data_IF_911244748002
#
_entry.id   IF_911244748002
#
_cell.length_a   1.000
_cell.length_b   1.000
_cell.length_c   1.000
_cell.angle_alpha   90.00
_cell.angle_beta   90.00
_cell.angle_gamma   90.00
#
_symmetry.space_group_name_H-M   'P 1'
#
loop_
_entity.id
_entity.type
_entity.pdbx_description
1 polymer ?
#
# COMPACT_ATOMS: atom_id res chain seq x y z
N UNK A 1 10.85 -1.52 -11.72
CA UNK A 1 9.68 -1.39 -11.03
C UNK A 1 9.02 -0.19 -11.30
N UNK A 2 9.35 -0.20 -12.76
CA UNK A 2 9.35 1.47 -13.30
C UNK A 2 7.96 1.67 -13.40
N UNK A 3 6.69 1.32 -13.92
CA UNK A 3 5.70 1.54 -13.95
C UNK A 3 5.08 1.99 -12.95
N UNK A 4 5.28 1.50 -11.83
CA UNK A 4 4.63 1.20 -10.49
C UNK A 4 5.12 2.79 -9.77
N UNK A 5 6.51 3.19 -10.07
CA UNK A 5 7.25 4.34 -9.62
C UNK A 5 6.56 5.13 -10.19
N UNK A 6 6.42 5.54 -11.74
CA UNK A 6 5.57 6.33 -12.32
C UNK A 6 4.37 6.74 -12.00
N UNK A 7 3.38 6.12 -11.98
CA UNK A 7 1.97 5.62 -11.13
C UNK A 7 2.22 6.37 -9.55
N UNK A 8 3.07 6.06 -9.02
CA UNK A 8 3.29 6.92 -7.12
C UNK A 8 3.70 8.06 -7.88
N UNK A 9 4.31 8.68 -8.25
CA UNK A 9 4.46 9.86 -8.83
C UNK A 9 3.57 10.80 -9.22
N UNK A 10 3.14 10.10 -10.49
CA UNK A 10 1.82 10.64 -10.73
C UNK A 10 0.86 11.35 -9.75
N UNK A 11 0.70 10.55 -8.62
CA UNK A 11 -0.13 10.21 -7.46
C UNK A 11 0.11 11.05 -6.42
N UNK A 12 1.03 11.75 -6.94
CA UNK A 12 2.20 12.48 -5.30
C UNK A 12 2.41 11.37 -4.06
N UNK A 13 2.74 9.99 -4.52
CA UNK A 13 2.66 9.14 -3.53
C UNK A 13 4.44 8.84 -3.17
N UNK A 14 4.39 8.23 -2.01
CA UNK A 14 6.12 7.28 -2.25
C UNK A 14 5.37 6.04 -2.48
N UNK A 15 6.36 5.62 -3.55
CA UNK A 15 6.28 3.95 -4.20
C UNK A 15 5.22 2.56 -3.07
N UNK A 16 6.03 2.89 -1.97
CA UNK A 16 5.79 2.32 -0.74
C UNK A 16 4.09 2.23 -0.58
N UNK A 17 3.81 3.73 0.02
CA UNK A 17 1.97 3.43 -0.43
C UNK A 17 1.58 3.41 -1.33
N UNK A 18 1.89 3.40 -2.87
CA UNK A 18 1.31 2.99 -4.08
C UNK A 18 1.34 1.33 -3.85
N UNK A 19 2.66 0.60 -3.35
CA UNK A 19 2.92 -0.84 -3.32
C UNK A 19 1.55 -1.64 -2.57
N UNK A 20 1.29 -0.78 -1.38
CA UNK A 20 1.01 -0.95 -0.07
C UNK A 20 -1.15 -1.00 -0.81
N UNK A 21 -1.15 0.23 -1.28
CA UNK A 21 -2.72 0.03 -1.92
C UNK A 21 -3.41 -0.70 -3.15
N UNK A 22 -1.70 -1.16 -4.09
CA UNK A 22 -2.26 -2.31 -5.37
C UNK A 22 -2.50 -3.16 -4.57
N UNK A 23 -1.72 -3.82 -3.78
CA UNK A 23 -1.58 -5.10 -2.60
C UNK A 23 -3.00 -5.46 -2.14
N UNK A 24 -3.91 -4.52 -1.17
CA UNK A 24 -5.10 -4.37 -0.62
C UNK A 24 -5.93 -4.57 -1.44
N UNK A 25 -6.22 -3.99 -2.54
CA UNK A 25 -6.76 -4.19 -3.38
C UNK A 25 -6.77 -5.28 -4.56
N UNK A 26 -5.64 -6.15 -4.36
CA UNK A 26 -5.19 -7.30 -5.08
C UNK A 26 -6.11 -8.28 -4.33
N UNK A 27 -5.61 -8.24 -2.86
CA UNK A 27 -5.98 -8.86 -2.07
C UNK A 27 -7.51 -8.85 -1.42
N UNK A 28 -7.78 -7.53 -1.66
CA UNK A 28 -9.70 -7.41 -1.44
C UNK A 28 -10.18 -8.20 -2.36
N UNK A 29 -10.12 -8.63 -3.95
CA UNK A 29 -10.41 -9.04 -4.93
C UNK A 29 -10.47 -9.95 -5.07
N UNK A 30 -9.42 -10.50 -4.52
CA UNK A 30 -9.41 -12.29 -3.93
C UNK A 30 -10.32 -12.82 -2.82
N UNK A 31 -11.01 -11.76 -2.06
CA UNK A 31 -11.54 -12.15 -1.14
C UNK A 31 -10.94 -12.47 0.73
N UNK A 32 -9.54 -12.08 0.05
CA UNK A 32 -8.80 -12.30 1.38
C UNK A 32 -8.68 -10.73 2.61
N UNK A 33 -9.15 -11.10 3.59
CA UNK A 33 -9.21 -9.76 4.74
C UNK A 33 -7.93 -9.24 5.32
N UNK A 34 -7.77 -8.16 4.96
CA UNK A 34 -6.09 -8.16 5.82
C UNK A 34 -6.53 -7.68 7.26
N UNK A 35 -6.15 -7.93 8.27
CA UNK A 35 -6.28 -7.87 9.78
C UNK A 35 -5.68 -6.03 9.75
N UNK A 36 -6.42 -5.57 10.72
CA UNK A 36 -6.32 -4.01 11.07
C UNK A 36 -4.50 -4.18 11.41
N UNK A 37 -3.49 -2.82 10.51
CA UNK A 37 -2.33 -3.11 11.03
C UNK A 37 -2.12 -2.60 12.20
N UNK A 38 -0.70 -3.25 12.68
CA UNK A 38 -0.32 -3.03 14.17
C UNK A 38 -0.12 -1.48 14.10
N UNK A 39 -0.84 -0.41 14.82
CA UNK A 39 -0.38 1.13 14.85
C UNK A 39 1.22 0.98 15.52
N UNK A 40 1.89 2.05 14.90
CA UNK A 40 3.29 1.94 15.68
C UNK A 40 2.91 2.17 17.01
N UNK A 41 3.29 1.42 18.11
CA UNK A 41 3.08 1.94 19.10
C UNK A 41 4.54 3.36 19.17
N UNK A 42 3.85 4.48 19.52
CA UNK A 42 4.42 5.65 19.50
C UNK A 42 5.51 5.02 20.91
N UNK A 43 6.70 5.21 20.46
CA UNK A 43 7.77 4.95 21.96
C UNK A 43 7.81 6.38 21.88
N UNK A 44 7.55 6.60 23.29
CA UNK A 44 7.02 7.12 24.97
C UNK A 44 8.43 7.32 25.36
#
# INVERSE_FOLDING_TARGET
>A
MEAVEKLAASELRSTNAQLEMLLREALAKRGIKLPAGRKPEADS
#
